data_IF_720265255316
#
_entry.id   IF_720265255316
#
_cell.length_a   1.000
_cell.length_b   1.000
_cell.length_c   1.000
_cell.angle_alpha   90.00
_cell.angle_beta   90.00
_cell.angle_gamma   90.00
#
_symmetry.space_group_name_H-M   'P 1'
#
loop_
_entity.id
_entity.type
_entity.pdbx_description
1 polymer ?
#
# COMPACT_ATOMS: atom_id res chain seq x y z
N UNK A 1 -6.63 19.06 -0.78
CA UNK A 1 -7.89 18.38 -0.57
C UNK A 1 -7.30 16.79 -0.11
N UNK A 2 -8.46 16.19 0.22
CA UNK A 2 -7.98 14.67 1.19
C UNK A 2 -8.41 13.80 0.13
N UNK A 3 -7.79 12.90 0.62
CA UNK A 3 -7.88 11.44 -0.25
C UNK A 3 -7.63 9.96 0.92
N UNK A 4 -8.93 9.97 0.94
CA UNK A 4 -9.19 8.65 1.77
C UNK A 4 -8.50 7.15 1.20
N UNK A 5 -7.96 6.56 2.64
CA UNK A 5 -6.96 5.58 2.20
C UNK A 5 -7.89 4.34 3.20
N UNK A 6 -7.82 3.15 2.58
CA UNK A 6 -8.25 1.59 3.33
C UNK A 6 -7.01 0.89 3.32
N UNK A 7 -7.13 -0.21 4.02
CA UNK A 7 -5.72 -1.12 3.83
C UNK A 7 -5.37 -1.38 5.34
N UNK A 8 -4.38 -2.13 5.11
CA UNK A 8 -3.92 -2.34 6.76
C UNK A 8 -2.95 -1.33 7.50
N UNK A 9 -3.07 -1.21 8.68
CA UNK A 9 -2.31 -0.76 9.70
C UNK A 9 -2.21 -1.68 10.33
N UNK A 10 -0.28 -2.00 10.46
CA UNK A 10 -0.05 -3.11 10.76
C UNK A 10 1.82 -2.92 11.68
N UNK A 11 1.73 -4.01 12.40
CA UNK A 11 3.12 -4.06 12.91
C UNK A 11 3.63 -4.95 11.92
N UNK A 12 5.49 -5.10 12.15
CA UNK A 12 6.09 -6.30 11.59
C UNK A 12 7.17 -6.29 12.92
N UNK A 13 6.89 -7.49 12.97
CA UNK A 13 7.35 -7.96 14.06
C UNK A 13 9.01 -9.10 13.73
N UNK A 14 10.32 -8.57 13.45
CA UNK A 14 11.46 -9.33 12.79
C UNK A 14 12.29 -9.78 13.56
N UNK A 15 12.47 -10.87 13.77
CA UNK A 15 13.28 -11.81 14.89
C UNK A 15 14.79 -12.46 13.50
N UNK A 16 15.42 -12.28 14.37
CA UNK A 16 16.77 -12.57 13.61
C UNK A 16 17.53 -14.06 14.17
N UNK A 17 17.83 -14.65 13.38
CA UNK A 17 18.49 -15.98 13.90
C UNK A 17 19.92 -16.18 13.72
N UNK A 18 20.95 -16.29 13.86
CA UNK A 18 22.35 -16.74 13.63
C UNK A 18 22.58 -18.08 12.47
N UNK A 19 21.88 -18.95 12.58
CA UNK A 19 21.81 -20.43 12.27
C UNK A 19 20.96 -20.07 10.86
N UNK A 20 20.96 -21.63 10.29
CA UNK A 20 19.66 -21.90 9.20
C UNK A 20 18.87 -22.47 9.50
N UNK A 21 17.55 -22.32 9.13
CA UNK A 21 16.70 -23.04 9.48
C UNK A 21 16.48 -24.55 8.67
N UNK A 22 17.17 -24.51 7.41
CA UNK A 22 17.35 -25.95 7.07
C UNK A 22 17.66 -27.17 7.79
N UNK A 23 19.06 -26.43 8.47
CA UNK A 23 19.66 -27.53 9.73
C UNK A 23 18.54 -28.02 10.87
N UNK A 24 17.68 -26.73 11.32
CA UNK A 24 17.25 -27.13 12.26
C UNK A 24 15.76 -27.58 12.18
N UNK A 25 15.43 -27.29 10.84
CA UNK A 25 14.23 -27.79 10.07
C UNK A 25 14.05 -29.30 9.63
N UNK A 26 15.66 -30.00 9.50
CA UNK A 26 15.70 -31.40 9.11
C UNK A 26 15.08 -32.44 9.52
N UNK A 27 14.57 -33.09 8.93
CA UNK A 27 13.22 -34.71 9.51
C UNK A 27 12.10 -33.99 8.96
N UNK A 28 11.65 -35.57 9.78
CA UNK A 28 9.70 -35.11 9.60
C UNK A 28 9.26 -34.43 9.88
N UNK A 29 9.55 -33.34 9.76
CA UNK A 29 8.19 -32.15 9.59
C UNK A 29 6.98 -31.99 10.13
N UNK A 30 6.04 -33.48 9.89
CA UNK A 30 4.99 -33.62 10.74
C UNK A 30 4.87 -33.47 12.33
N UNK A 31 5.46 -33.66 12.66
CA UNK A 31 6.05 -33.95 13.87
C UNK A 31 7.00 -32.84 14.79
N UNK A 32 6.99 -31.93 13.91
CA UNK A 32 8.33 -30.73 14.31
C UNK A 32 7.66 -30.23 15.80
N UNK A 33 8.88 -30.33 16.49
CA UNK A 33 8.99 -29.29 17.89
C UNK A 33 10.10 -28.90 18.10
N UNK A 34 10.39 -27.54 17.42
CA UNK A 34 11.43 -27.24 17.28
C UNK A 34 11.62 -25.53 18.11
N UNK A 35 12.72 -25.24 19.02
CA UNK A 35 12.94 -23.70 19.59
C UNK A 35 13.75 -23.25 18.51
N UNK A 36 13.59 -22.06 18.42
CA UNK A 36 14.68 -21.01 17.49
C UNK A 36 15.22 -19.96 18.36
N UNK A 37 16.44 -19.83 19.08
CA UNK A 37 16.93 -18.81 19.80
C UNK A 37 17.37 -17.17 18.46
N UNK A 38 16.59 -16.62 19.02
CA UNK A 38 16.77 -15.05 18.33
C UNK A 38 18.07 -14.06 18.78
N UNK A 39 18.55 -13.78 18.34
CA UNK A 39 19.93 -13.05 18.43
C UNK A 39 19.17 -11.16 18.26
N UNK A 40 18.08 -10.98 17.74
CA UNK A 40 17.41 -9.74 17.81
C UNK A 40 16.03 -10.10 17.60
N UNK A 41 15.72 -8.22 18.19
CA UNK A 41 14.41 -8.49 18.03
C UNK A 41 14.21 -6.77 17.43
N UNK A 42 13.11 -6.47 16.31
CA UNK A 42 12.72 -5.24 16.05
C UNK A 42 11.32 -5.33 16.08
N UNK A 43 10.69 -3.97 16.07
CA UNK A 43 9.13 -3.71 15.57
C UNK A 43 9.06 -2.57 14.97
N UNK A 44 8.50 -2.68 13.47
CA UNK A 44 8.37 -1.80 12.49
C UNK A 44 7.41 -1.36 12.45
N UNK A 45 6.65 0.00 12.40
CA UNK A 45 5.44 0.47 11.92
C UNK A 45 5.15 -0.21 10.21
N UNK A 46 4.46 -0.78 9.76
CA UNK A 46 3.90 -0.89 8.54
C UNK A 46 2.54 -1.34 8.37
N UNK A 47 2.41 -1.55 6.67
CA UNK A 47 1.05 -2.03 6.63
C UNK A 47 0.67 -0.94 5.20
N UNK A 48 -0.24 -1.19 4.21
CA UNK A 48 -0.63 -0.74 3.17
C UNK A 48 -1.14 1.12 3.00
N UNK A 49 -2.13 1.40 4.36
CA UNK A 49 -2.69 2.26 4.31
C UNK A 49 -2.12 3.46 5.06
N UNK A 50 -1.11 3.00 6.01
CA UNK A 50 -0.38 3.76 7.33
C UNK A 50 0.91 3.97 6.18
N UNK A 51 1.67 3.29 5.06
CA UNK A 51 2.79 3.70 4.35
C UNK A 51 2.37 4.40 3.07
N UNK A 52 1.45 4.18 2.22
CA UNK A 52 0.14 5.27 1.62
C UNK A 52 0.61 6.30 2.28
N UNK A 53 -0.19 6.80 3.23
CA UNK A 53 -0.27 7.86 3.84
C UNK A 53 0.44 8.59 4.12
N UNK A 54 1.91 7.78 4.86
CA UNK A 54 2.97 8.57 5.53
C UNK A 54 3.96 8.96 4.14
N UNK A 55 4.26 8.68 2.81
CA UNK A 55 4.26 9.15 2.05
C UNK A 55 3.53 10.14 1.65
N UNK A 56 2.46 10.24 1.12
CA UNK A 56 1.61 11.26 0.54
C UNK A 56 1.88 12.66 1.76
N UNK A 57 1.75 12.37 2.99
CA UNK A 57 1.73 13.29 3.97
C UNK A 57 2.93 14.16 4.01
N UNK A 58 4.02 13.25 3.61
CA UNK A 58 6.03 14.30 3.36
C UNK A 58 5.79 15.24 2.56
N UNK A 59 5.14 14.63 1.15
CA UNK A 59 4.80 15.99 -0.06
C UNK A 59 3.92 16.75 0.10
N UNK A 60 3.10 16.89 1.69
CA UNK A 60 2.52 17.85 1.74
C UNK A 60 0.62 17.53 1.74
N UNK A 61 0.92 16.09 1.02
CA UNK A 61 -1.18 15.87 0.75
C UNK A 61 -1.47 15.96 2.26
N UNK A 62 -3.02 15.59 1.82
CA UNK A 62 -3.70 15.27 3.11
C UNK A 62 -4.69 14.14 3.02
N UNK A 63 -3.45 12.96 3.59
CA UNK A 63 -3.93 11.74 3.82
C UNK A 63 -5.24 11.27 4.80
N UNK A 64 -6.17 10.53 4.93
CA UNK A 64 -7.24 10.39 6.13
C UNK A 64 -7.46 8.60 5.77
N UNK A 65 -6.54 8.07 7.32
CA UNK A 65 -6.69 6.60 7.31
C UNK A 65 -8.04 6.13 7.97
N UNK A 66 -9.09 5.21 7.11
CA UNK A 66 -10.29 4.65 7.51
C UNK A 66 -9.85 3.40 7.37
N UNK A 67 -9.42 3.02 8.84
CA UNK A 67 -9.47 1.42 9.13
C UNK A 67 -9.42 1.05 10.97
N UNK A 68 -8.78 0.38 11.49
CA UNK A 68 -8.50 -0.11 12.80
C UNK A 68 -7.60 -0.46 13.43
N UNK A 69 -6.86 0.00 14.52
CA UNK A 69 -6.42 -0.90 15.72
C UNK A 69 -7.07 -1.64 16.49
N UNK A 70 -5.54 -2.46 16.97
CA UNK A 70 -6.53 -2.93 18.22
C UNK A 70 -5.56 -2.11 19.66
N UNK A 71 -6.08 -3.30 20.77
CA UNK A 71 -5.72 -2.60 22.11
C UNK A 71 -4.00 -2.17 22.01
N UNK A 72 -3.08 -2.10 21.46
CA UNK A 72 -1.66 -2.03 20.98
C UNK A 72 -1.83 -0.72 20.60
N UNK A 73 -2.54 -0.26 19.65
CA UNK A 73 -2.74 0.45 18.72
C UNK A 73 -2.67 2.20 18.85
N UNK A 74 -2.01 2.30 20.27
CA UNK A 74 -1.40 4.04 20.54
C UNK A 74 -0.33 4.69 20.18
N UNK A 75 0.60 3.62 20.03
CA UNK A 75 1.64 4.30 19.27
C UNK A 75 1.64 4.43 18.01
N UNK A 76 0.83 3.70 17.00
CA UNK A 76 0.36 4.11 16.22
C UNK A 76 -0.50 5.52 16.12
N UNK A 77 -1.57 5.93 17.07
CA UNK A 77 -2.05 6.92 17.15
C UNK A 77 -1.15 7.96 17.19
N UNK A 78 -0.21 8.14 18.00
CA UNK A 78 0.77 8.94 18.00
C UNK A 78 1.61 9.36 17.23
N UNK A 79 2.36 8.14 16.31
CA UNK A 79 2.83 8.18 15.44
C UNK A 79 2.12 9.03 14.07
N UNK A 80 1.09 8.51 14.07
CA UNK A 80 0.18 9.83 13.00
C UNK A 80 -0.18 11.02 13.31
N UNK A 81 0.11 11.13 14.65
CA UNK A 81 -0.42 12.69 15.13
C UNK A 81 1.01 13.41 14.93
N UNK A 82 2.31 12.75 15.01
CA UNK A 82 3.36 13.28 15.16
C UNK A 82 4.04 13.83 13.91
N UNK A 83 3.18 12.98 12.74
CA UNK A 83 3.35 13.73 11.69
C UNK A 83 2.25 14.44 10.73
N UNK A 84 1.18 14.82 11.65
CA UNK A 84 0.31 15.56 11.43
C UNK A 84 -0.98 15.07 10.37
N UNK A 85 -0.71 13.74 10.56
CA UNK A 85 -1.93 12.62 9.94
C UNK A 85 -2.78 12.67 10.63
N UNK A 86 -4.47 12.57 10.12
CA UNK A 86 -5.60 12.83 11.58
C UNK A 86 -5.76 11.65 11.41
N UNK A 87 -6.52 10.72 12.88
CA UNK A 87 -6.59 9.87 12.93
C UNK A 87 -8.20 9.46 13.51
N UNK A 88 -8.94 10.43 13.02
CA UNK A 88 -10.23 10.62 13.02
C UNK A 88 -11.48 9.34 12.26
N UNK A 89 -10.48 8.93 11.57
CA UNK A 89 -10.78 7.80 10.18
C UNK A 89 -10.32 6.46 10.96
N UNK A 90 -9.66 6.57 12.28
CA UNK A 90 -9.19 5.36 12.65
C UNK A 90 -10.15 4.70 14.13
N UNK A 91 -10.28 3.57 14.32
CA UNK A 91 -10.82 3.54 15.69
C UNK A 91 -10.34 2.31 16.19
N UNK A 92 -9.84 2.09 17.52
CA UNK A 92 -9.18 1.19 18.48
C UNK A 92 -10.48 0.24 18.79
N UNK A 93 -10.10 -0.77 18.44
CA UNK A 93 -10.66 -2.14 19.34
C UNK A 93 -10.07 -3.02 20.27
N UNK A 94 -10.81 -3.15 21.97
CA UNK A 94 -9.79 -3.03 23.01
C UNK A 94 -9.89 -4.74 23.11
N UNK A 95 -10.38 -5.29 22.36
CA UNK A 95 -10.08 -6.71 22.47
C UNK A 95 -9.45 -7.87 21.51
N UNK A 96 -8.84 -7.02 20.89
CA UNK A 96 -8.02 -7.52 19.64
C UNK A 96 -6.91 -7.22 19.64
N UNK A 97 -5.86 -7.18 19.13
CA UNK A 97 -4.31 -6.59 18.55
C UNK A 97 -4.43 -6.30 17.65
N UNK A 98 -3.91 -5.07 17.08
CA UNK A 98 -3.63 -4.60 15.67
C UNK A 98 -2.83 -5.59 14.51
N UNK A 99 -3.30 -5.71 13.48
CA UNK A 99 -2.70 -6.65 12.60
C UNK A 99 -1.23 -6.38 12.79
N UNK A 100 -0.38 -7.84 12.71
CA UNK A 100 0.78 -7.79 12.71
C UNK A 100 1.34 -8.68 11.70
N UNK A 101 2.63 -8.81 11.03
CA UNK A 101 3.57 -9.55 10.38
C UNK A 101 4.49 -10.23 11.72
N UNK A 102 4.70 -11.29 12.02
CA UNK A 102 5.54 -11.64 12.31
C UNK A 102 6.74 -12.59 11.31
N UNK A 103 8.13 -12.01 11.51
CA UNK A 103 8.49 -12.31 10.47
C UNK A 103 10.08 -13.05 11.17
N UNK A 104 10.80 -14.34 11.06
CA UNK A 104 12.01 -14.96 11.46
C UNK A 104 13.04 -15.05 9.95
N UNK A 105 13.71 -14.22 10.26
CA UNK A 105 14.88 -14.50 9.10
C UNK A 105 16.32 -14.73 9.80
N UNK A 106 16.58 -16.03 8.77
CA UNK A 106 17.69 -16.62 9.29
C UNK A 106 19.20 -15.80 8.95
N UNK A 107 20.14 -16.61 8.81
CA UNK A 107 21.77 -16.61 8.49
C UNK A 107 21.64 -16.16 6.87
N UNK A 108 20.97 -16.86 6.47
CA UNK A 108 21.12 -16.76 4.66
C UNK A 108 19.98 -15.86 3.85
N UNK A 109 19.10 -15.13 5.20
CA UNK A 109 17.92 -14.55 4.44
C UNK A 109 16.86 -15.35 4.14
N UNK A 110 16.62 -16.70 4.42
CA UNK A 110 15.43 -17.55 4.42
C UNK A 110 14.37 -16.66 5.58
N UNK A 111 13.49 -16.49 4.69
CA UNK A 111 12.34 -16.13 5.86
C UNK A 111 10.93 -16.89 5.93
N UNK A 112 10.47 -17.36 7.72
CA UNK A 112 9.17 -17.63 7.76
C UNK A 112 8.79 -16.65 8.61
N UNK A 113 7.45 -15.75 7.88
CA UNK A 113 6.36 -15.15 8.03
C UNK A 113 4.90 -15.87 8.46
N UNK A 114 4.27 -15.04 9.33
CA UNK A 114 2.72 -14.86 10.04
C UNK A 114 2.48 -13.90 10.37
N UNK A 115 1.16 -14.10 9.16
CA UNK A 115 0.04 -12.50 9.34
C UNK A 115 -0.85 -12.86 10.20
N UNK A 116 -1.16 -11.85 11.46
CA UNK A 116 -2.25 -11.90 11.77
C UNK A 116 -2.92 -10.94 11.48
N UNK A 117 -4.29 -10.72 11.02
CA UNK A 117 -5.00 -9.79 10.69
C UNK A 117 -5.74 -8.85 11.49
N UNK A 118 -5.99 -9.71 13.12
CA UNK A 118 -6.16 -8.80 14.02
C UNK A 118 -7.42 -7.65 13.95
N UNK A 119 -7.23 -6.50 14.48
CA UNK A 119 -8.28 -5.67 14.26
C UNK A 119 -8.53 -4.72 12.60
N UNK A 120 -7.66 -5.44 11.89
CA UNK A 120 -8.10 -5.14 10.36
C UNK A 120 -9.11 -5.67 10.25
N UNK A 121 -9.81 -7.12 10.42
CA UNK A 121 -10.55 -7.96 10.10
C UNK A 121 -12.18 -7.28 11.05
N UNK A 122 -11.98 -5.95 11.45
CA UNK A 122 -12.87 -5.21 11.99
C UNK A 122 -13.06 -3.49 11.87
N UNK A 123 -11.99 -3.28 10.33
CA UNK A 123 -12.33 -2.50 10.25
C UNK A 123 -13.93 -1.82 9.22
N UNK A 124 -14.29 -2.95 8.80
CA UNK A 124 -15.63 -2.58 7.77
C UNK A 124 -16.95 -2.15 9.05
N UNK A 125 -16.54 -2.44 10.53
CA UNK A 125 -17.11 -2.30 11.63
C UNK A 125 -16.77 -0.54 12.22
N UNK A 126 -15.73 0.39 11.55
CA UNK A 126 -15.60 1.51 11.72
C UNK A 126 -16.44 1.97 10.81
N UNK A 127 -16.99 3.50 11.31
CA UNK A 127 -17.95 4.24 10.62
C UNK A 127 -17.13 5.12 9.96
N UNK A 128 -17.89 5.58 8.35
CA UNK A 128 -17.35 6.62 7.99
C UNK A 128 -16.80 7.93 8.48
N UNK A 129 -15.35 7.97 7.94
CA UNK A 129 -14.56 8.99 8.52
C UNK A 129 -15.44 10.42 8.78
N UNK A 130 -15.53 11.47 9.59
CA UNK A 130 -15.61 12.57 9.93
C UNK A 130 -14.51 13.77 10.37
N UNK A 131 -14.68 15.09 9.59
CA UNK A 131 -14.08 15.73 9.78
C UNK A 131 -15.00 17.42 10.50
N UNK A 132 -14.47 17.82 12.00
CA UNK A 132 -15.13 19.01 12.35
C UNK A 132 -16.64 18.55 12.10
N UNK A 133 -16.69 17.39 12.37
CA UNK A 133 -18.52 16.86 13.04
C UNK A 133 -19.22 16.43 11.61
N UNK A 134 -18.64 16.88 10.61
CA UNK A 134 -19.50 16.48 8.97
C UNK A 134 -18.33 15.12 8.43
N UNK A 135 -19.26 14.47 7.59
CA UNK A 135 -18.89 13.47 6.85
C UNK A 135 -17.57 14.02 6.03
N UNK A 136 -16.71 13.13 6.08
CA UNK A 136 -15.59 13.33 5.12
C UNK A 136 -15.94 13.10 3.32
N UNK A 137 -15.53 14.37 2.88
CA UNK A 137 -15.67 14.15 1.43
C UNK A 137 -14.48 13.88 0.73
N UNK A 138 -13.84 13.12 0.69
CA UNK A 138 -12.32 13.43 -0.05
C UNK A 138 -12.54 13.15 -1.80
N UNK A 139 -11.30 14.27 -2.20
CA UNK A 139 -11.56 14.15 -3.17
C UNK A 139 -11.57 12.52 -4.56
N UNK A 140 -10.60 11.62 -3.71
CA UNK A 140 -10.65 10.62 -4.58
C UNK A 140 -10.11 9.62 -2.96
N UNK A 141 -10.54 8.25 -3.13
CA UNK A 141 -9.86 6.97 -2.33
C UNK A 141 -8.96 6.32 -2.90
N UNK A 142 -8.11 5.24 -2.17
CA UNK A 142 -7.29 4.08 -2.92
C UNK A 142 -7.85 2.84 -1.99
N UNK A 143 -8.03 1.95 -2.45
CA UNK A 143 -8.84 0.93 -1.62
C UNK A 143 -7.09 0.01 -1.86
N UNK A 144 -6.69 -0.34 -0.60
CA UNK A 144 -6.03 -0.90 -0.55
C UNK A 144 -6.06 -2.61 -0.14
N UNK A 145 -4.91 -3.60 0.48
CA UNK A 145 -5.23 -4.62 0.69
C UNK A 145 -5.46 -4.59 2.20
N UNK A 146 -6.72 -4.93 3.05
CA UNK A 146 -7.44 -4.71 4.13
C UNK A 146 -8.06 -5.54 4.67
N UNK A 147 -8.49 -6.41 4.22
CA UNK A 147 -9.16 -7.79 4.07
C UNK A 147 -10.60 -7.78 3.13
N UNK A 148 -10.83 -9.02 2.13
CA UNK A 148 -11.77 -9.20 1.66
C UNK A 148 -13.02 -8.13 1.86
N UNK A 149 -13.65 -8.50 2.90
CA UNK A 149 -14.88 -7.71 3.53
C UNK A 149 -15.12 -6.20 3.58
N UNK A 150 -14.22 -5.80 4.08
CA UNK A 150 -13.69 -4.52 4.34
C UNK A 150 -13.11 -3.80 3.30
N UNK A 151 -12.82 -4.41 2.13
CA UNK A 151 -12.48 -4.06 0.44
C UNK A 151 -14.06 -3.65 0.05
N UNK A 152 -14.58 -4.85 0.13
CA UNK A 152 -16.33 -4.69 -0.43
C UNK A 152 -16.73 -3.69 0.27
N UNK A 153 -16.74 -3.23 1.24
CA UNK A 153 -18.12 -2.50 1.94
C UNK A 153 -17.32 -1.40 1.74
N UNK A 154 -15.86 -0.61 1.58
CA UNK A 154 -15.49 0.56 1.04
C UNK A 154 -15.49 1.05 -0.24
N UNK A 155 -16.08 -0.15 -1.05
CA UNK A 155 -16.50 0.18 -2.20
C UNK A 155 -17.68 0.76 -2.24
N UNK A 156 -18.71 0.10 -1.23
CA UNK A 156 -20.21 0.39 -1.66
C UNK A 156 -19.86 1.71 -1.41
N UNK A 157 -19.30 2.26 -0.01
CA UNK A 157 -19.35 3.44 0.68
C UNK A 157 -18.60 4.92 -0.28
N UNK A 158 -17.88 4.27 -0.86
CA UNK A 158 -17.08 5.54 -1.82
C UNK A 158 -18.45 5.26 -2.95
N UNK A 159 -18.83 4.10 -3.94
CA UNK A 159 -19.70 4.21 -4.60
C UNK A 159 -21.24 4.97 -4.11
N UNK A 160 -21.73 4.91 -2.91
CA UNK A 160 -22.98 5.57 -2.31
C UNK A 160 -22.89 6.79 -2.20
N UNK A 161 -21.38 7.70 -1.70
CA UNK A 161 -21.16 8.70 -1.95
C UNK A 161 -20.15 9.88 -3.14
N UNK A 162 -20.65 8.76 -3.93
CA UNK A 162 -19.64 9.60 -5.34
C UNK A 162 -18.78 9.78 -5.25
N UNK A 163 -17.79 9.04 -4.09
CA UNK A 163 -16.40 9.18 -4.03
C UNK A 163 -15.56 7.99 -5.26
N UNK A 164 -14.44 8.86 -6.37
CA UNK A 164 -13.95 7.59 -7.18
C UNK A 164 -12.75 7.03 -5.93
N UNK A 165 -12.75 5.74 -6.52
CA UNK A 165 -11.54 4.95 -5.96
C UNK A 165 -10.81 4.58 -7.25
N UNK A 166 -9.33 4.50 -6.23
CA UNK A 166 -8.35 3.30 -7.44
C UNK A 166 -8.76 1.93 -6.45
N UNK A 167 -8.62 1.03 -7.07
CA UNK A 167 -8.29 -0.10 -6.69
C UNK A 167 -7.26 -0.70 -6.58
N UNK A 168 -6.32 -0.98 -5.53
CA UNK A 168 -5.43 -1.92 -5.24
C UNK A 168 -5.04 -3.09 -4.75
N UNK A 169 -4.96 -3.60 -5.58
CA UNK A 169 -5.34 -5.30 -5.95
C UNK A 169 -4.26 -5.98 -4.67
N UNK A 170 -3.33 -5.50 -4.53
CA UNK A 170 -2.01 -6.00 -3.54
C UNK A 170 -2.03 -7.67 -3.54
N UNK A 171 -1.66 -8.13 -2.18
CA UNK A 171 -1.34 -9.49 -2.08
C UNK A 171 -2.64 -10.17 -1.68
N UNK A 172 -4.01 -9.70 -1.33
CA UNK A 172 -5.20 -10.51 -1.09
C UNK A 172 -5.88 -10.83 -2.10
N UNK A 173 -5.35 -10.39 -3.75
CA UNK A 173 -5.96 -11.60 -4.89
C UNK A 173 -6.41 -12.33 -4.69
N UNK A 174 -6.06 -13.33 -4.61
CA UNK A 174 -6.59 -14.56 -3.72
C UNK A 174 -7.96 -14.74 -3.12
N UNK A 175 -7.78 -13.52 -2.43
CA UNK A 175 -9.57 -13.95 -1.43
C UNK A 175 -10.31 -13.41 -2.20
N UNK A 176 -10.23 -12.85 -3.60
CA UNK A 176 -11.67 -12.19 -4.57
C UNK A 176 -12.12 -13.45 -5.40
N UNK A 177 -13.10 -13.45 -5.32
CA UNK A 177 -13.90 -14.61 -6.93
C UNK A 177 -13.38 -13.47 -8.11
N UNK A 178 -13.39 -14.14 -9.45
CA UNK A 178 -13.26 -13.63 -10.86
C UNK A 178 -14.78 -12.29 -10.60
N UNK A 179 -15.61 -12.20 -10.58
CA UNK A 179 -17.00 -11.60 -10.38
C UNK A 179 -16.76 -10.34 -9.23
N UNK A 180 -16.16 -11.13 -8.16
CA UNK A 180 -15.68 -9.79 -7.43
C UNK A 180 -15.05 -9.08 -7.43
N UNK A 181 -13.93 -8.94 -8.09
CA UNK A 181 -12.68 -8.58 -9.12
C UNK A 181 -13.38 -7.20 -10.31
N UNK A 182 -13.92 -8.67 -10.92
CA UNK A 182 -14.64 -7.69 -11.94
C UNK A 182 -15.52 -6.60 -11.48
N UNK A 183 -16.54 -6.92 -10.71
CA UNK A 183 -17.20 -5.84 -9.76
C UNK A 183 -16.64 -4.38 -9.27
N UNK A 184 -15.59 -4.72 -8.39
CA UNK A 184 -14.71 -3.60 -7.99
C UNK A 184 -13.70 -2.63 -9.30
N UNK A 185 -13.32 -3.63 -10.17
CA UNK A 185 -12.79 -2.90 -11.29
C UNK A 185 -13.97 -1.76 -11.79
N UNK A 186 -14.57 -2.41 -12.53
CA UNK A 186 -16.27 -1.62 -12.81
C UNK A 186 -16.46 -0.33 -12.22
N UNK A 187 -16.34 -0.55 -11.18
CA UNK A 187 -16.97 1.06 -10.13
C UNK A 187 -15.62 1.52 -9.89
N UNK A 188 -14.54 1.14 -9.94
CA UNK A 188 -13.61 2.32 -9.83
C UNK A 188 -13.21 2.99 -10.82
N UNK A 189 -12.23 4.28 -10.43
CA UNK A 189 -11.97 4.63 -11.70
C UNK A 189 -10.81 4.17 -12.53
N UNK A 190 -9.77 3.59 -11.23
CA UNK A 190 -8.76 2.88 -12.42
C UNK A 190 -7.94 1.68 -11.32
N UNK A 191 -6.97 0.93 -11.55
CA UNK A 191 -6.28 -0.24 -11.02
C UNK A 191 -4.88 0.32 -10.29
N UNK A 192 -4.61 -0.36 -9.55
CA UNK A 192 -2.91 -0.43 -9.36
C UNK A 192 -2.62 -1.77 -9.16
N UNK A 193 -1.56 -2.59 -9.37
CA UNK A 193 -0.71 -3.92 -8.89
C UNK A 193 0.47 -3.86 -9.38
N UNK A 194 1.50 -4.66 -9.09
CA UNK A 194 2.53 -5.20 -9.71
C UNK A 194 2.27 -6.11 -10.97
N UNK A 195 3.71 -6.35 -11.61
CA UNK A 195 3.45 -7.34 -12.48
C UNK A 195 2.85 -8.94 -12.10
N UNK A 196 3.33 -9.56 -10.70
CA UNK A 196 2.68 -10.63 -10.68
C UNK A 196 1.16 -10.70 -10.13
N UNK A 197 0.85 -9.51 -9.84
CA UNK A 197 -0.42 -8.98 -9.24
C UNK A 197 -1.50 -9.10 -10.51
N UNK A 198 -0.72 -8.28 -11.38
CA UNK A 198 -1.42 -7.88 -12.41
C UNK A 198 -1.63 -9.69 -13.74
N UNK A 199 -0.84 -10.44 -13.75
CA UNK A 199 -0.87 -11.90 -14.37
C UNK A 199 -1.88 -12.76 -13.40
N UNK A 200 -1.78 -12.39 -12.23
CA UNK A 200 -3.09 -13.08 -11.06
C UNK A 200 -4.13 -12.56 -11.76
N UNK A 201 -4.64 -11.31 -11.55
CA UNK A 201 -5.56 -10.78 -12.16
C UNK A 201 -6.29 -11.11 -13.39
N UNK A 202 -5.19 -10.89 -14.29
CA UNK A 202 -5.67 -11.83 -15.86
C UNK A 202 -6.10 -13.04 -15.87
N UNK A 203 -5.53 -13.78 -14.64
CA UNK A 203 -5.50 -15.08 -15.34
C UNK A 203 -7.23 -15.75 -14.51
N UNK A 204 -7.61 -14.90 -13.43
CA UNK A 204 -8.95 -15.28 -12.82
C UNK A 204 -9.91 -14.56 -13.73
N UNK A 205 -10.10 -13.14 -14.61
CA UNK A 205 -10.42 -12.11 -15.27
C UNK A 205 -10.31 -11.78 -16.64
N UNK A 206 -9.46 -12.67 -17.07
CA UNK A 206 -9.40 -12.56 -19.08
C UNK A 206 -8.59 -11.35 -18.92
N UNK A 207 -8.86 -10.05 -17.85
CA UNK A 207 -8.89 -9.03 -18.56
C UNK A 207 -7.09 -9.00 -18.31
N UNK A 208 -6.39 -8.02 -19.72
CA UNK A 208 -5.25 -7.52 -19.84
C UNK A 208 -5.00 -5.97 -19.05
N UNK A 209 -4.01 -5.77 -18.77
CA UNK A 209 -3.74 -4.18 -18.57
C UNK A 209 -4.36 -3.20 -19.52
N UNK A 210 -4.03 -3.90 -20.41
CA UNK A 210 -3.82 -2.81 -21.84
C UNK A 210 -5.75 -3.05 -22.45
N UNK A 211 -6.75 -3.98 -21.83
CA UNK A 211 -7.87 -4.58 -21.97
C UNK A 211 -8.42 -3.68 -21.17
N UNK A 212 -8.09 -3.26 -19.93
CA UNK A 212 -8.62 -2.45 -18.82
C UNK A 212 -8.61 -1.17 -19.46
N UNK A 213 -7.53 -0.87 -19.69
CA UNK A 213 -7.34 0.44 -20.57
C UNK A 213 -7.97 0.95 -21.22
N UNK A 214 -8.22 0.28 -22.27
CA UNK A 214 -10.00 0.32 -23.41
C UNK A 214 -10.58 0.50 -22.71
N UNK A 215 -10.99 0.28 -21.63
CA UNK A 215 -12.58 0.48 -20.89
C UNK A 215 -12.59 1.70 -20.25
N UNK A 216 -11.81 2.96 -20.53
CA UNK A 216 -11.59 3.97 -19.95
C UNK A 216 -11.31 4.16 -18.41
N UNK A 217 -10.58 3.00 -18.22
CA UNK A 217 -9.67 2.82 -16.60
C UNK A 217 -8.21 3.39 -16.87
N UNK A 218 -8.07 3.70 -15.29
CA UNK A 218 -6.69 4.01 -15.19
C UNK A 218 -5.73 2.93 -15.16
N UNK A 219 -4.71 2.68 -15.24
CA UNK A 219 -4.00 1.40 -15.13
C UNK A 219 -2.51 1.33 -14.46
N UNK A 220 -2.46 1.56 -13.53
CA UNK A 220 -0.82 1.63 -12.98
C UNK A 220 -0.04 0.16 -12.47
N UNK A 221 1.03 -0.37 -13.58
CA UNK A 221 2.04 -1.37 -13.30
C UNK A 221 2.49 -1.17 -12.88
N UNK A 222 3.97 -2.27 -12.09
CA UNK A 222 4.60 -1.74 -11.26
C UNK A 222 5.39 -2.86 -11.98
N UNK A 223 6.72 -2.57 -12.46
CA UNK A 223 7.75 -3.51 -12.63
C UNK A 223 8.91 -3.74 -11.82
N UNK A 224 8.87 -3.39 -10.63
CA UNK A 224 10.12 -3.45 -9.41
C UNK A 224 10.95 -2.28 -10.26
N UNK A 225 11.98 -2.79 -10.19
CA UNK A 225 13.44 -2.26 -10.62
C UNK A 225 13.69 -1.64 -11.89
N UNK A 226 12.45 -1.97 -12.92
CA UNK A 226 12.31 -1.71 -14.19
C UNK A 226 11.42 -0.66 -14.48
N UNK A 227 10.71 -0.15 -13.03
CA UNK A 227 10.11 0.93 -13.12
C UNK A 227 8.26 0.91 -12.82
N UNK A 228 7.37 1.24 -14.03
CA UNK A 228 5.93 1.24 -14.29
C UNK A 228 5.51 1.48 -15.80
N UNK A 229 4.57 0.87 -15.83
CA UNK A 229 3.82 1.36 -17.08
C UNK A 229 2.00 1.87 -16.79
N UNK A 230 1.66 2.80 -17.06
CA UNK A 230 0.88 3.53 -16.99
C UNK A 230 -0.24 3.56 -18.51
N UNK A 231 -1.41 2.59 -18.06
CA UNK A 231 -2.21 2.77 -18.88
C UNK A 231 -3.67 4.00 -19.40
N UNK A 232 -3.89 4.70 -19.75
CA UNK A 232 -4.35 5.72 -19.71
C UNK A 232 -5.67 5.70 -20.53
N UNK A 233 -6.78 6.21 -19.41
CA UNK A 233 -8.19 5.86 -20.32
C UNK A 233 -8.52 6.11 -21.80
N UNK A 234 -9.17 4.85 -22.42
CA UNK A 234 -9.17 4.69 -23.55
C UNK A 234 -7.84 4.92 -24.77
N UNK A 235 -6.57 5.01 -24.31
CA UNK A 235 -5.89 4.45 -24.89
C UNK A 235 -5.16 3.40 -25.42
N UNK A 236 -4.72 3.02 -26.27
CA UNK A 236 -4.21 1.68 -27.09
C UNK A 236 -3.06 1.30 -26.87
N UNK A 237 -2.19 1.79 -25.46
CA UNK A 237 -0.62 1.60 -25.15
C UNK A 237 -0.47 2.10 -23.67
N UNK A 238 0.42 1.27 -23.67
CA UNK A 238 0.93 1.84 -21.84
C UNK A 238 2.34 3.17 -22.26
N UNK A 239 2.20 4.02 -21.49
CA UNK A 239 3.34 4.72 -21.13
C UNK A 239 3.86 4.47 -20.07
N UNK A 240 5.44 4.30 -20.24
CA UNK A 240 6.48 3.76 -19.63
C UNK A 240 6.50 5.58 -18.63
N UNK A 241 7.22 4.55 -17.50
CA UNK A 241 7.47 5.55 -16.23
C UNK A 241 8.57 4.75 -15.73
N UNK A 242 10.03 5.58 -15.93
CA UNK A 242 11.17 4.98 -16.12
C UNK A 242 11.22 5.11 -14.31
N UNK A 243 12.08 4.58 -13.73
CA UNK A 243 12.64 3.92 -12.48
C UNK A 243 13.58 5.29 -12.21
N UNK A 244 13.60 6.06 -11.27
CA UNK A 244 14.97 6.64 -10.67
C UNK A 244 16.16 5.62 -10.24
N UNK A 245 17.45 5.85 -11.07
CA UNK A 245 18.14 5.01 -10.46
C UNK A 245 18.35 5.02 -8.87
N UNK A 246 18.72 3.94 -7.93
CA UNK A 246 19.06 3.78 -6.68
C UNK A 246 19.72 2.64 -6.13
N UNK A 247 21.01 2.28 -5.15
CA UNK A 247 21.35 1.27 -4.55
C UNK A 247 20.43 0.74 -3.49
N UNK A 248 19.53 -0.39 -3.91
CA UNK A 248 18.33 -1.02 -3.31
C UNK A 248 18.98 -1.35 -2.23
N UNK A 249 18.27 -1.03 -0.98
CA UNK A 249 18.63 -1.77 0.02
C UNK A 249 17.52 -2.56 0.98
N UNK A 250 15.62 -1.95 0.72
CA UNK A 250 14.77 -2.72 0.96
C UNK A 250 13.92 -2.56 0.12
N UNK A 251 13.12 -3.34 -0.70
CA UNK A 251 11.83 -3.24 -1.40
C UNK A 251 10.20 -3.35 -0.76
N UNK A 252 10.59 -3.80 0.67
CA UNK A 252 9.31 -3.80 1.11
C UNK A 252 8.10 -2.52 1.31
N UNK A 253 7.03 -2.09 1.19
CA UNK A 253 6.31 -0.89 0.76
C UNK A 253 6.85 0.13 -0.29
N UNK A 254 7.68 -0.44 -1.25
CA UNK A 254 7.79 0.19 -1.97
C UNK A 254 6.68 0.79 -3.26
N UNK A 255 5.63 -0.51 -3.39
CA UNK A 255 4.46 -0.50 -3.62
C UNK A 255 3.64 0.52 -3.26
N UNK A 256 3.61 0.89 -1.66
CA UNK A 256 2.89 1.66 -0.96
C UNK A 256 3.12 2.88 -1.44
N UNK A 257 4.86 3.42 -1.26
CA UNK A 257 5.00 4.33 -1.52
C UNK A 257 4.79 5.22 -2.97
N UNK A 258 4.80 4.11 -4.19
CA UNK A 258 4.39 4.43 -5.78
C UNK A 258 2.99 5.17 -5.48
N UNK A 259 2.31 4.51 -4.92
CA UNK A 259 0.59 4.84 -4.66
C UNK A 259 0.46 6.10 -3.84
N UNK A 260 1.11 6.42 -3.18
CA UNK A 260 1.22 7.47 -2.13
C UNK A 260 1.99 8.85 -2.86
N UNK A 261 3.52 8.64 -3.58
CA UNK A 261 3.41 9.48 -4.61
C UNK A 261 2.23 9.80 -5.84
N UNK A 262 2.24 8.42 -6.32
CA UNK A 262 0.62 8.76 -7.32
C UNK A 262 -0.33 9.48 -7.12
N UNK A 263 -1.37 9.30 -6.10
CA UNK A 263 -1.91 9.66 -5.32
C UNK A 263 -2.13 11.02 -5.39
N UNK A 264 -0.92 11.55 -4.38
CA UNK A 264 -0.59 13.05 -4.36
C UNK A 264 -0.62 14.20 -5.59
N UNK A 265 -0.04 13.37 -6.55
CA UNK A 265 -0.06 14.23 -7.80
C UNK A 265 -1.97 14.28 -8.21
N UNK A 266 -2.29 13.08 -8.15
CA UNK A 266 -4.07 12.76 -8.79
C UNK A 266 -4.62 14.03 -8.09
N UNK A 267 -4.73 13.92 -6.74
CA UNK A 267 -5.23 14.77 -6.07
C UNK A 267 -4.90 16.28 -5.63
N UNK A 268 -3.78 16.55 -6.48
CA UNK A 268 -3.41 17.96 -7.01
C UNK A 268 -3.73 18.50 -8.35
N UNK A 269 -4.23 17.55 -8.78
CA UNK A 269 -4.77 17.59 -10.11
C UNK A 269 -3.60 17.82 -11.41
N UNK A 270 -2.92 16.89 -11.14
CA UNK A 270 -1.82 16.72 -12.02
C UNK A 270 -2.16 15.70 -12.99
N UNK A 271 -1.29 15.72 -14.08
CA UNK A 271 -2.28 14.55 -15.50
C UNK A 271 -1.13 13.31 -14.76
N UNK A 272 -2.06 12.19 -14.86
CA UNK A 272 -1.59 10.63 -14.55
C UNK A 272 -0.13 10.89 -14.50
N UNK A 273 0.28 10.45 -15.69
CA UNK A 273 1.99 10.45 -16.33
C UNK A 273 2.81 11.18 -15.02
N UNK A 274 2.57 12.42 -14.70
CA UNK A 274 3.46 13.30 -13.88
C UNK A 274 2.89 12.45 -12.89
N UNK A 275 1.96 12.25 -12.23
CA UNK A 275 1.95 11.81 -11.03
C UNK A 275 2.59 10.42 -10.98
N UNK A 276 2.41 9.57 -11.77
CA UNK A 276 2.90 8.02 -11.66
C UNK A 276 4.45 8.49 -12.06
N UNK A 277 5.03 9.43 -12.22
CA UNK A 277 6.49 10.06 -11.94
C UNK A 277 7.27 10.33 -10.81
N UNK A 278 5.86 11.11 -9.87
CA UNK A 278 6.13 11.40 -8.51
C UNK A 278 6.40 10.10 -7.73
N UNK A 279 5.42 8.80 -7.96
CA UNK A 279 5.01 7.83 -7.51
C UNK A 279 6.52 7.02 -7.36
N UNK A 280 7.17 6.89 -8.76
CA UNK A 280 8.51 6.41 -9.27
C UNK A 280 9.71 6.92 -8.31
N UNK A 281 9.81 8.24 -8.24
CA UNK A 281 10.68 8.92 -7.06
C UNK A 281 10.46 8.10 -5.78
N UNK A 282 9.53 8.58 -5.43
CA UNK A 282 9.04 8.34 -3.79
C UNK A 282 9.36 6.93 -3.47
N UNK A 283 8.78 5.63 -4.98
CA UNK A 283 9.29 4.18 -4.62
C UNK A 283 10.80 4.06 -4.43
N UNK A 284 11.68 4.50 -5.35
CA UNK A 284 12.62 4.93 -5.42
C UNK A 284 13.50 4.98 -4.20
N UNK A 285 13.30 6.40 -3.91
CA UNK A 285 13.89 7.07 -2.36
C UNK A 285 13.32 5.81 -0.82
N UNK A 286 12.00 5.19 -1.14
CA UNK A 286 12.30 4.26 -0.21
C UNK A 286 12.69 3.11 -0.01
N UNK A 287 13.06 2.41 -1.72
CA UNK A 287 13.82 1.54 -1.72
C UNK A 287 15.11 1.28 -1.31
N UNK A 288 15.22 2.51 -1.51
CA UNK A 288 17.04 3.13 -0.49
C UNK A 288 16.99 3.24 0.48
N UNK A 289 16.24 2.68 1.60
CA UNK A 289 16.26 3.09 3.28
C UNK A 289 15.87 1.61 3.46
N UNK A 290 16.33 1.20 4.60
CA UNK A 290 16.07 -0.33 5.23
C UNK A 290 14.81 -0.17 6.08
N UNK A 291 13.90 1.08 6.37
CA UNK A 291 12.80 1.14 6.65
C UNK A 291 11.57 1.68 5.68
N UNK A 292 10.33 0.69 5.82
CA UNK A 292 9.10 1.22 4.83
C UNK A 292 8.78 2.21 5.19
N UNK A 293 9.10 2.92 6.37
CA UNK A 293 7.84 4.57 7.12
C UNK A 293 9.11 4.99 7.26
N UNK A 294 9.99 4.96 7.31
CA UNK A 294 11.88 5.90 7.87
C UNK A 294 12.44 6.00 6.93
N UNK A 295 11.99 6.66 6.04
CA UNK A 295 13.24 6.95 4.62
C UNK A 295 13.13 8.83 4.32
N UNK A 296 14.28 9.35 3.66
CA UNK A 296 14.01 11.03 3.69
C UNK A 296 13.18 11.36 2.49
N UNK A 297 12.08 12.29 2.84
CA UNK A 297 11.12 11.97 1.70
C UNK A 297 10.71 13.72 1.95
N UNK A 298 11.30 14.51 1.05
CA UNK A 298 11.08 15.59 0.92
C UNK A 298 9.93 16.54 -0.37
N UNK A 299 9.27 17.13 -0.58
CA UNK A 299 8.40 17.86 -1.50
C UNK A 299 9.67 17.94 -2.84
N UNK A 300 10.32 19.13 -2.33
CA UNK A 300 11.58 20.02 -2.81
C UNK A 300 12.58 18.54 -3.25
N UNK A 301 12.96 17.85 -2.55
CA UNK A 301 13.77 16.39 -3.19
C UNK A 301 12.82 15.84 -4.24
N UNK A 302 11.69 15.82 -4.38
CA UNK A 302 10.87 15.44 -5.47
C UNK A 302 11.15 16.23 -6.23
N UNK A 303 10.75 17.25 -6.47
CA UNK A 303 11.49 18.42 -7.71
C UNK A 303 12.39 18.03 -8.25
N UNK A 304 12.99 18.44 -7.53
CA UNK A 304 14.79 18.10 -8.04
C UNK A 304 14.53 16.71 -8.94
N UNK A 305 14.56 15.37 -8.37
CA UNK A 305 14.58 14.16 -9.04
C UNK A 305 13.76 14.41 -10.33
N UNK A 306 12.64 15.11 -10.01
CA UNK A 306 11.78 15.14 -11.50
C UNK A 306 12.30 16.00 -12.58
N UNK A 307 12.68 17.07 -11.64
CA UNK A 307 13.81 18.18 -13.03
C UNK A 307 14.86 17.45 -13.57
N UNK A 308 15.41 16.71 -12.89
CA UNK A 308 16.86 15.79 -13.85
C UNK A 308 16.38 14.90 -14.56
N UNK A 309 15.13 14.54 -14.78
CA UNK A 309 15.09 13.00 -15.21
C UNK A 309 13.85 13.55 -16.44
N UNK A 310 13.26 14.25 -16.19
CA UNK A 310 11.59 14.99 -16.91
C UNK A 310 11.74 15.98 -17.66
N UNK A 311 12.62 16.73 -16.60
CA UNK A 311 12.39 18.65 -17.28
C UNK A 311 11.45 19.12 -15.95
N UNK A 312 10.92 20.48 -16.22
CA UNK A 312 10.65 21.33 -15.24
C UNK A 312 9.44 21.10 -14.63
N UNK A 313 9.35 20.32 -13.13
CA UNK A 313 8.42 19.97 -12.31
C UNK A 313 7.06 21.19 -12.45
N UNK A 314 6.09 20.76 -12.94
CA UNK A 314 4.83 21.83 -12.59
C UNK A 314 4.17 21.64 -11.70
N UNK A 315 4.39 21.03 -10.52
CA UNK A 315 3.97 21.27 -8.77
C UNK A 315 4.56 21.73 -7.62
#
# INVERSE_FOLDING_TARGET
MSVLITGSVAYDTIFSHEGEFARQLSGDLRNLNTTFLASSMRRDFDGCAANIALAMKRLGGDPVIWGALGMDGEDYLARFRSFGISTEGLQCFPDVYTAQCVIFTDSLGSQLAVFHPGAMNRSREVPWPRREGKDLRPKLAILSPGGKTTTLNAANECVSRGIPYLFDVGQELNLFSAEELESLLSRSFGIAYSDFEAEGFEAKTGLSSEAIGRTGKLVLRTHGSRGASLFLPGAGGAVPVEPLPVAAQNPVGAGDAMRGGFLYGLARGLDPVASARIGAIVAARKVASPSAQDYPLTLDGVRKDYEGMWGAAGF
#
